data_IF_971891182446
#
_entry.id   IF_971891182446
#
_cell.length_a   1.000
_cell.length_b   1.000
_cell.length_c   1.000
_cell.angle_alpha   90.00
_cell.angle_beta   90.00
_cell.angle_gamma   90.00
#
_symmetry.space_group_name_H-M   'P 1'
#
loop_
_entity.id
_entity.type
_entity.pdbx_description
1 polymer ?
#
# COMPACT_ATOMS: atom_id res chain seq x y z
N UNK A 1 11.83 -6.63 -1.98
CA UNK A 1 11.50 -5.48 -2.84
C UNK A 1 11.00 -5.75 -4.55
N UNK A 2 11.70 -6.65 -4.64
CA UNK A 2 11.29 -8.03 -5.93
C UNK A 2 9.71 -7.89 -6.08
N UNK A 3 8.82 -8.26 -5.02
CA UNK A 3 7.67 -8.02 -5.00
C UNK A 3 6.84 -6.33 -5.37
N UNK A 4 7.46 -5.52 -4.99
CA UNK A 4 6.84 -4.14 -4.95
C UNK A 4 7.06 -3.67 -6.58
N UNK A 5 8.51 -4.24 -7.10
CA UNK A 5 8.97 -3.99 -8.45
C UNK A 5 8.02 -4.11 -9.33
N UNK A 6 7.42 -5.40 -9.16
CA UNK A 6 6.95 -6.40 -9.88
C UNK A 6 5.46 -5.82 -10.35
N UNK A 7 5.11 -5.38 -8.72
CA UNK A 7 3.50 -4.77 -8.68
C UNK A 7 3.53 -3.59 -9.40
N UNK A 8 4.61 -2.89 -9.46
CA UNK A 8 4.72 -2.14 -10.00
C UNK A 8 4.59 -1.45 -11.31
N UNK A 9 5.37 -2.28 -11.85
CA UNK A 9 5.72 -2.57 -13.19
C UNK A 9 4.11 -3.31 -13.84
N UNK A 10 4.24 -4.44 -13.15
CA UNK A 10 3.10 -5.04 -13.46
C UNK A 10 1.45 -4.07 -13.88
N UNK A 11 1.03 -2.75 -12.79
CA UNK A 11 0.07 -1.88 -12.45
C UNK A 11 0.19 -1.05 -13.90
N UNK A 12 1.24 -0.19 -14.01
CA UNK A 12 1.23 0.53 -15.04
C UNK A 12 1.38 0.32 -16.62
N UNK A 13 1.30 0.96 -17.28
CA UNK A 13 1.35 0.76 -19.01
C UNK A 13 2.13 1.05 -19.53
N UNK A 14 2.76 0.27 -21.00
CA UNK A 14 4.23 0.97 -21.40
C UNK A 14 4.28 2.18 -20.95
N UNK A 15 5.63 2.84 -21.30
CA UNK A 15 6.38 4.21 -20.73
C UNK A 15 6.59 4.33 -18.93
N UNK A 16 5.95 3.63 -18.59
CA UNK A 16 6.30 3.19 -17.46
C UNK A 16 5.89 1.92 -16.87
N UNK A 17 5.14 1.20 -16.87
CA UNK A 17 5.23 -0.51 -17.20
C UNK A 17 5.26 -1.31 -17.73
N UNK A 18 4.77 -2.32 -17.59
CA UNK A 18 4.31 -3.79 -18.55
C UNK A 18 3.22 -4.16 -18.91
N UNK A 19 1.88 -3.29 -18.24
CA UNK A 19 0.63 -3.87 -18.38
C UNK A 19 -0.25 -4.18 -19.55
N UNK A 20 -0.67 -5.26 -19.65
CA UNK A 20 -0.85 -5.84 -21.61
C UNK A 20 -1.98 -5.00 -21.79
N UNK A 21 -2.26 -4.47 -22.89
CA UNK A 21 -3.84 -4.25 -23.62
C UNK A 21 -4.18 -5.59 -24.27
N UNK A 22 -5.46 -5.85 -23.90
CA UNK A 22 -6.54 -6.67 -23.74
C UNK A 22 -7.51 -7.01 -23.07
N UNK A 23 -8.43 -7.49 -23.76
CA UNK A 23 -9.50 -8.32 -22.89
C UNK A 23 -11.19 -6.95 -22.78
N UNK A 24 -11.76 -7.15 -22.08
CA UNK A 24 -13.38 -6.40 -21.74
C UNK A 24 -12.76 -4.92 -21.70
N UNK A 25 -13.75 -4.01 -21.95
CA UNK A 25 -14.00 -2.62 -21.99
C UNK A 25 -13.76 -2.03 -20.17
N UNK A 26 -12.63 -1.40 -19.93
CA UNK A 26 -12.26 -1.13 -18.59
C UNK A 26 -12.73 -0.01 -18.26
N UNK A 27 -12.65 0.20 -16.80
CA UNK A 27 -13.08 1.47 -15.87
C UNK A 27 -13.03 2.55 -16.81
N UNK A 28 -14.02 3.74 -16.87
CA UNK A 28 -14.03 4.73 -17.85
C UNK A 28 -12.92 4.51 -19.65
N UNK A 29 -13.15 3.56 -19.85
CA UNK A 29 -12.33 3.37 -20.99
C UNK A 29 -13.08 3.44 -22.22
N UNK A 30 -14.81 4.16 -21.82
CA UNK A 30 -15.56 4.43 -23.29
C UNK A 30 -15.18 5.62 -23.84
N UNK A 31 -15.29 5.42 -25.22
CA UNK A 31 -14.65 6.71 -25.84
C UNK A 31 -13.06 7.03 -25.51
N UNK A 32 -12.33 6.42 -25.44
CA UNK A 32 -11.11 6.66 -25.15
C UNK A 32 -10.25 6.02 -25.64
N UNK A 33 -9.28 6.14 -26.81
CA UNK A 33 -7.97 5.15 -27.30
C UNK A 33 -7.25 4.45 -26.68
N UNK A 34 -6.61 3.46 -27.04
CA UNK A 34 -5.47 2.84 -26.09
C UNK A 34 -4.80 3.56 -25.57
N UNK A 35 -4.03 4.55 -26.30
CA UNK A 35 -2.97 5.21 -25.42
C UNK A 35 -3.60 6.58 -24.74
N UNK A 36 -4.74 7.20 -24.86
CA UNK A 36 -4.71 8.26 -24.03
C UNK A 36 -6.01 7.41 -23.05
N UNK A 37 -6.63 6.24 -22.85
CA UNK A 37 -6.52 5.81 -21.42
C UNK A 37 -5.38 5.23 -21.23
N UNK A 38 -4.48 4.63 -21.62
CA UNK A 38 -3.13 4.22 -20.81
C UNK A 38 -2.28 5.73 -20.30
N UNK A 39 -2.79 6.58 -20.76
CA UNK A 39 -1.90 7.71 -19.74
C UNK A 39 -2.76 8.48 -19.03
N UNK A 40 -4.49 8.17 -19.28
CA UNK A 40 -5.25 8.22 -18.30
C UNK A 40 -4.96 7.23 -16.68
N UNK A 41 -4.91 6.03 -17.26
CA UNK A 41 -4.85 5.46 -15.65
C UNK A 41 -3.21 5.27 -15.16
N UNK A 42 -2.44 5.33 -15.83
CA UNK A 42 -1.11 5.66 -15.12
C UNK A 42 -1.24 6.92 -14.56
N UNK A 43 -1.83 8.27 -14.69
CA UNK A 43 -1.59 9.12 -14.12
C UNK A 43 -3.32 8.89 -12.85
N UNK A 44 -4.23 8.09 -12.66
CA UNK A 44 -4.87 7.70 -11.81
C UNK A 44 -5.23 6.64 -11.51
N UNK A 45 -4.58 5.70 -11.40
CA UNK A 45 -4.65 4.26 -10.85
C UNK A 45 -3.57 4.36 -9.68
N UNK A 46 -4.34 3.96 -8.58
CA UNK A 46 -3.56 3.64 -7.37
C UNK A 46 -3.09 2.55 -7.08
N UNK A 47 -1.80 2.04 -7.12
CA UNK A 47 -1.37 0.91 -5.99
C UNK A 47 -1.29 1.27 -4.87
N UNK A 48 -2.15 0.32 -4.43
CA UNK A 48 -2.60 -0.24 -2.91
C UNK A 48 -1.53 -1.88 -2.65
N UNK A 49 -0.88 -1.47 -1.47
CA UNK A 49 0.10 -2.63 -1.12
C UNK A 49 -0.43 -3.09 0.49
N UNK A 50 -0.38 -4.51 0.78
CA UNK A 50 -0.20 -4.85 2.00
C UNK A 50 1.24 -5.07 2.68
N UNK A 51 1.30 -4.73 3.79
CA UNK A 51 2.26 -4.85 4.27
C UNK A 51 1.89 -5.66 6.09
N UNK A 52 2.19 -6.95 5.85
CA UNK A 52 1.64 -7.85 6.86
C UNK A 52 2.51 -9.29 7.45
N UNK A 53 3.51 -8.86 7.50
CA UNK A 53 4.85 -9.52 8.08
C UNK A 53 5.49 -8.30 8.74
N UNK A 54 6.08 -8.85 9.83
CA UNK A 54 7.21 -8.42 10.25
C UNK A 54 8.73 -7.36 9.52
N UNK A 55 8.88 -8.38 8.69
CA UNK A 55 9.55 -8.31 7.37
C UNK A 55 9.57 -7.10 6.62
N UNK A 56 7.87 -6.46 6.54
CA UNK A 56 7.27 -5.79 5.83
C UNK A 56 6.97 -4.96 6.38
N UNK A 57 6.89 -4.58 7.26
CA UNK A 57 7.19 -3.56 8.21
C UNK A 57 7.90 -3.07 8.69
N UNK A 58 9.11 -3.63 8.84
CA UNK A 58 10.38 -2.87 9.08
C UNK A 58 11.12 -2.37 7.44
N UNK A 59 10.45 -2.53 6.58
CA UNK A 59 11.14 -2.60 5.35
C UNK A 59 10.05 -1.75 4.70
N UNK A 60 9.02 -1.19 5.02
CA UNK A 60 8.57 -0.36 4.72
C UNK A 60 8.67 1.19 4.21
N UNK A 61 9.51 1.85 4.42
CA UNK A 61 10.07 3.05 3.69
C UNK A 61 11.18 2.36 2.78
N UNK A 62 11.40 1.40 2.30
CA UNK A 62 12.61 0.59 0.95
C UNK A 62 10.71 0.73 -0.19
N UNK A 63 10.06 -0.23 0.88
CA UNK A 63 8.68 -0.97 -0.17
C UNK A 63 7.77 0.38 -0.64
N UNK A 64 8.19 2.03 -0.30
CA UNK A 64 7.55 3.09 -0.62
C UNK A 64 8.27 3.95 -1.73
N UNK A 65 8.10 2.68 -2.87
CA UNK A 65 8.91 3.76 -3.68
C UNK A 65 8.21 4.14 -4.74
N UNK A 66 8.34 4.77 -5.84
CA UNK A 66 7.88 5.77 -6.46
C UNK A 66 7.00 4.97 -7.45
N UNK A 67 5.43 5.26 -7.36
CA UNK A 67 4.46 4.27 -8.01
C UNK A 67 4.04 3.26 -6.93
N UNK A 68 3.82 3.67 -5.41
CA UNK A 68 3.43 2.93 -4.82
C UNK A 68 2.42 3.85 -4.04
N UNK A 69 1.18 3.86 -3.97
CA UNK A 69 0.47 4.87 -3.41
C UNK A 69 -0.08 4.88 -2.02
N UNK A 70 0.31 3.43 -1.26
CA UNK A 70 -0.17 2.99 0.31
C UNK A 70 0.05 1.58 0.24
N UNK A 71 0.76 2.22 1.75
CA UNK A 71 0.58 0.75 2.44
C UNK A 71 -0.47 0.67 3.15
N UNK A 72 -0.75 -0.64 3.03
CA UNK A 72 -1.99 -0.39 4.41
C UNK A 72 -1.88 -2.07 5.06
N UNK A 73 -1.90 -2.28 6.30
CA UNK A 73 -1.70 -2.91 7.07
C UNK A 73 -2.98 -4.13 7.35
N UNK A 74 -2.65 -5.62 7.07
CA UNK A 74 -3.32 -6.59 7.49
C UNK A 74 -3.03 -7.25 8.49
N UNK A 75 -4.24 -6.67 9.47
CA UNK A 75 -3.71 -7.00 11.09
C UNK A 75 -3.52 -8.32 11.47
N UNK A 76 -4.77 -8.66 10.61
CA UNK A 76 -4.79 -10.50 11.27
C UNK A 76 -3.34 -11.59 11.28
N UNK A 77 -2.93 -11.25 9.60
CA UNK A 77 -1.82 -11.84 8.91
C UNK A 77 -0.77 -11.18 10.04
N UNK A 78 -0.32 -9.60 9.93
CA UNK A 78 0.71 -9.37 10.74
C UNK A 78 0.54 -9.80 12.59
N UNK A 79 -0.58 -10.31 12.63
CA UNK A 79 -0.11 -10.74 14.30
C UNK A 79 0.28 -12.11 14.13
N UNK A 80 -0.06 -13.06 13.25
CA UNK A 80 0.59 -14.06 12.63
C UNK A 80 2.04 -14.39 12.41
N UNK A 81 2.58 -13.51 12.26
CA UNK A 81 3.92 -12.94 11.74
C UNK A 81 4.56 -12.83 13.03
N UNK A 82 3.88 -11.56 13.52
CA UNK A 82 4.58 -11.72 15.01
C UNK A 82 5.07 -12.39 15.94
N UNK A 83 3.83 -13.32 16.17
CA UNK A 83 3.64 -14.38 17.16
C UNK A 83 4.79 -15.41 16.11
N UNK A 84 5.04 -15.76 15.02
CA UNK A 84 6.69 -16.44 14.27
C UNK A 84 7.82 -15.37 14.63
N UNK A 85 7.60 -14.44 15.73
CA UNK A 85 8.81 -13.74 15.65
C UNK A 85 9.07 -13.24 17.36
N UNK A 86 9.09 -14.03 18.27
CA UNK A 86 8.33 -13.92 19.68
C UNK A 86 9.54 -12.83 20.58
N UNK A 87 10.76 -12.65 19.75
CA UNK A 87 11.77 -11.72 20.11
C UNK A 87 12.15 -10.93 19.59
N UNK A 88 11.17 -10.16 18.39
CA UNK A 88 11.45 -8.66 17.76
C UNK A 88 11.02 -7.86 18.57
N UNK A 89 11.25 -6.82 17.92
CA UNK A 89 11.06 -5.39 19.07
C UNK A 89 9.66 -4.55 18.84
N UNK A 90 9.12 -4.74 17.60
CA UNK A 90 7.67 -4.75 17.12
C UNK A 90 7.14 -6.11 17.86
N UNK A 91 5.90 -5.92 18.64
CA UNK A 91 5.75 -6.88 19.28
C UNK A 91 3.79 -6.71 19.76
N UNK A 92 3.24 -5.52 18.98
CA UNK A 92 2.16 -5.26 18.89
C UNK A 92 1.55 -4.20 17.07
N UNK A 93 0.12 -4.61 16.99
CA UNK A 93 -0.13 -3.66 15.90
C UNK A 93 0.37 -2.38 15.97
N UNK A 94 -0.22 -1.91 17.10
CA UNK A 94 -0.39 -0.38 17.21
C UNK A 94 1.42 -0.03 16.93
N UNK A 95 2.40 -0.93 17.67
CA UNK A 95 3.95 -0.10 17.56
C UNK A 95 4.38 -0.45 16.11
N UNK A 96 3.90 -1.43 15.14
CA UNK A 96 4.18 -1.45 13.97
C UNK A 96 3.43 -0.25 13.28
N UNK A 97 2.07 0.15 13.37
CA UNK A 97 1.43 1.47 13.29
C UNK A 97 2.67 2.78 13.30
N UNK A 98 2.66 2.84 13.95
CA UNK A 98 3.81 3.98 14.85
C UNK A 98 5.25 3.96 14.25
N UNK A 99 5.63 2.69 13.98
CA UNK A 99 6.84 2.47 13.51
C UNK A 99 6.86 2.92 11.59
N UNK A 100 5.81 2.18 11.16
CA UNK A 100 5.33 3.02 10.07
C UNK A 100 5.13 4.08 9.39
N UNK A 101 4.15 4.42 10.61
CA UNK A 101 3.84 6.14 9.92
C UNK A 101 4.83 6.77 10.01
N UNK A 102 5.96 7.02 11.23
CA UNK A 102 7.29 7.23 11.92
C UNK A 102 8.89 7.59 10.23
N UNK A 103 8.11 6.28 9.78
CA UNK A 103 9.65 5.61 8.48
C UNK A 103 8.93 6.27 7.65
N UNK A 104 8.01 6.36 7.25
CA UNK A 104 7.50 7.67 5.81
C UNK A 104 6.52 8.49 6.32
N UNK A 105 7.40 9.58 7.13
CA UNK A 105 6.99 10.86 7.39
C UNK A 105 7.87 11.52 6.36
N UNK A 106 7.41 12.87 5.73
CA UNK A 106 7.50 13.77 4.45
C UNK A 106 8.06 12.87 3.00
N UNK A 107 7.11 11.78 3.25
CA UNK A 107 6.96 11.00 1.98
C UNK A 107 5.34 10.85 1.12
N UNK A 108 4.78 10.68 -0.05
CA UNK A 108 3.29 10.65 -0.46
C UNK A 108 2.88 9.13 -0.59
N UNK A 109 3.61 8.31 0.48
CA UNK A 109 2.54 6.95 0.40
C UNK A 109 1.78 7.21 1.79
N UNK A 110 0.88 7.38 1.38
CA UNK A 110 -0.27 7.03 2.36
C UNK A 110 -0.37 5.67 3.31
N UNK A 111 -0.28 5.86 5.11
CA UNK A 111 -0.77 4.33 5.66
C UNK A 111 -2.30 4.36 5.76
N UNK A 112 -2.84 3.17 5.41
CA UNK A 112 -4.02 2.88 5.91
C UNK A 112 -3.73 1.83 7.06
N UNK A 113 -5.02 1.87 7.39
CA UNK A 113 -5.42 1.00 8.65
C UNK A 113 -6.35 0.40 8.84
N UNK A 114 -6.51 -0.51 8.91
CA UNK A 114 -8.28 -1.56 9.23
C UNK A 114 -8.52 -1.81 10.64
N UNK A 115 -8.91 -0.17 11.18
CA UNK A 115 -9.55 -0.05 12.60
C UNK A 115 -10.57 -1.49 12.84
N UNK A 116 -11.72 -1.06 11.86
CA UNK A 116 -12.82 -1.80 11.96
C UNK A 116 -14.39 -1.35 12.81
N UNK A 117 -13.88 -0.36 13.94
CA UNK A 117 -14.47 0.40 14.62
C UNK A 117 -14.12 2.22 14.54
N UNK A 118 -15.06 2.93 14.25
CA UNK A 118 -15.06 4.57 14.03
C UNK A 118 -14.24 5.07 15.44
N UNK A 119 -14.29 4.04 16.57
CA UNK A 119 -13.94 4.65 17.83
C UNK A 119 -12.41 4.83 17.96
N UNK A 120 -11.91 3.83 17.03
CA UNK A 120 -10.15 3.96 17.31
C UNK A 120 -9.51 5.07 16.16
N UNK A 121 -10.41 5.36 15.44
CA UNK A 121 -9.70 6.11 14.61
C UNK A 121 -9.17 7.47 15.14
N UNK A 122 -9.06 8.10 15.91
CA UNK A 122 -8.38 9.45 16.51
C UNK A 122 -6.95 8.78 16.67
N UNK A 123 -6.98 7.62 17.73
CA UNK A 123 -6.03 7.23 18.16
C UNK A 123 -4.94 6.54 17.05
N UNK A 124 -5.54 6.37 15.70
CA UNK A 124 -4.69 5.95 14.44
C UNK A 124 -4.44 7.27 14.05
N UNK A 125 -5.13 8.33 13.41
CA UNK A 125 -4.87 9.02 13.12
C UNK A 125 -3.45 9.81 14.09
N UNK A 126 -3.38 10.13 15.29
CA UNK A 126 -2.49 10.76 15.68
C UNK A 126 -1.06 10.03 15.75
N UNK A 127 -1.13 8.59 15.07
CA UNK A 127 -0.04 7.94 14.97
C UNK A 127 0.44 8.12 13.19
N UNK A 128 -0.48 8.71 13.01
CA UNK A 128 0.01 9.44 11.35
C UNK A 128 -0.92 8.62 10.24
N UNK A 129 -1.72 7.88 10.33
CA UNK A 129 -2.68 6.59 9.27
C UNK A 129 -3.87 7.92 8.72
N UNK A 130 -3.61 7.97 7.60
CA UNK A 130 -4.47 8.74 6.78
C UNK A 130 -5.46 8.24 5.37
N UNK A 131 -5.53 6.86 5.71
CA UNK A 131 -6.53 5.88 4.97
C UNK A 131 -7.04 4.87 6.18
N UNK A 132 -8.71 5.05 6.40
CA UNK A 132 -9.28 4.04 7.37
C UNK A 132 -10.51 3.27 6.63
N UNK A 133 -10.06 2.00 7.09
CA UNK A 133 -11.11 1.22 6.65
C UNK A 133 -11.65 0.74 8.09
N UNK A 134 -13.21 0.78 8.35
CA UNK A 134 -14.15 0.94 9.23
C UNK A 134 -14.98 -0.35 8.95
#
# INVERSE_FOLDING_TARGET
>A
DETVDEAVAAFYYPQQGIRSWGGAPRVNSAGKERLEYAAWWNANGMLWMQIESIEAVTHARYLAKPGVDCLSFGPADLTFSMEGHPNHALQTVDACVEYVAKALEGTTTAVCFRNGNPSTRQKYADMGVTVFLE
#
